data_IF_920604133768
#
_entry.id   IF_920604133768
#
_cell.length_a   1.000
_cell.length_b   1.000
_cell.length_c   1.000
_cell.angle_alpha   90.00
_cell.angle_beta   90.00
_cell.angle_gamma   90.00
#
_symmetry.space_group_name_H-M   'P 1'
#
loop_
_entity.id
_entity.type
_entity.pdbx_description
1 polymer ?
#
# COMPACT_ATOMS: atom_id res chain seq x y z
N UNK A 1 -10.19 16.60 3.81
CA UNK A 1 -9.77 17.47 3.59
C UNK A 1 -11.19 17.43 2.63
N UNK A 2 -11.63 18.74 2.09
CA UNK A 2 -12.04 19.16 0.92
C UNK A 2 -11.07 18.77 -0.31
N UNK A 3 -11.48 17.97 -1.36
CA UNK A 3 -10.43 18.22 -2.57
C UNK A 3 -11.67 19.40 -3.59
N UNK A 4 -11.15 20.58 -4.15
CA UNK A 4 -11.44 21.35 -4.87
C UNK A 4 -10.92 21.59 -5.94
N UNK A 5 -10.68 20.47 -7.30
CA UNK A 5 -9.93 20.69 -7.98
C UNK A 5 -10.79 21.36 -9.37
N UNK A 6 -9.87 22.16 -10.54
CA UNK A 6 -10.38 22.58 -11.60
C UNK A 6 -10.67 22.04 -12.28
N UNK A 7 -11.12 21.96 -13.32
CA UNK A 7 -11.13 21.05 -14.91
C UNK A 7 -9.10 20.62 -15.52
N UNK A 8 -8.43 21.52 -14.96
CA UNK A 8 -7.51 21.74 -15.26
C UNK A 8 -6.54 20.50 -13.86
N UNK A 9 -6.85 21.47 -12.94
CA UNK A 9 -6.39 20.31 -11.92
C UNK A 9 -6.69 18.70 -12.52
N UNK A 10 -8.01 18.36 -12.30
CA UNK A 10 -8.33 17.51 -12.54
C UNK A 10 -7.65 16.53 -14.21
N UNK A 11 -7.22 17.48 -15.31
CA UNK A 11 -6.80 16.91 -16.10
C UNK A 11 -4.99 16.69 -15.70
N UNK A 12 -4.66 17.03 -15.34
CA UNK A 12 -3.05 16.97 -14.55
C UNK A 12 -2.91 15.43 -13.90
N UNK A 13 -4.48 15.77 -12.98
CA UNK A 13 -4.52 14.15 -12.21
C UNK A 13 -4.36 13.51 -13.30
N UNK A 14 -4.96 13.23 -14.33
CA UNK A 14 -4.97 12.28 -15.26
C UNK A 14 -4.05 11.89 -16.03
N UNK A 15 -3.11 12.87 -16.55
CA UNK A 15 -1.82 13.07 -17.30
C UNK A 15 -0.63 12.48 -15.71
N UNK A 16 -0.97 12.66 -14.52
CA UNK A 16 0.10 11.99 -13.56
C UNK A 16 -0.21 10.06 -13.67
N UNK A 17 -1.63 9.93 -13.73
CA UNK A 17 -1.54 8.82 -13.60
C UNK A 17 -1.24 7.81 -14.84
N UNK A 18 -1.35 8.47 -16.32
CA UNK A 18 -1.10 7.96 -17.21
C UNK A 18 0.26 7.07 -17.34
N UNK A 19 1.26 7.92 -16.37
CA UNK A 19 2.44 7.17 -15.82
C UNK A 19 2.05 5.66 -15.30
N UNK A 20 1.20 5.50 -14.38
CA UNK A 20 1.21 4.60 -13.61
C UNK A 20 0.74 3.68 -14.18
N UNK A 21 -0.19 3.68 -15.34
CA UNK A 21 -0.86 2.91 -16.16
C UNK A 21 0.32 2.58 -16.90
N UNK A 22 1.16 3.34 -17.55
CA UNK A 22 2.13 2.90 -18.38
C UNK A 22 2.92 1.38 -18.04
N UNK A 23 3.17 2.01 -16.71
CA UNK A 23 4.31 0.98 -16.05
C UNK A 23 3.33 -0.43 -15.40
N UNK A 24 2.15 -0.53 -15.75
CA UNK A 24 0.75 -1.01 -15.42
C UNK A 24 0.66 -2.21 -17.00
N UNK A 25 1.08 -1.60 -17.74
CA UNK A 25 0.80 -1.67 -19.47
C UNK A 25 -0.50 -1.80 -19.65
N UNK A 26 -1.13 -0.32 -19.23
CA UNK A 26 -3.11 -0.44 -19.51
C UNK A 26 -3.24 -0.22 -20.62
N UNK A 27 -4.03 -0.91 -21.74
CA UNK A 27 -4.22 -0.36 -23.22
C UNK A 27 -5.77 -0.07 -23.52
N UNK A 28 -6.53 0.41 -24.01
CA UNK A 28 -7.49 0.66 -24.44
C UNK A 28 -8.18 -1.07 -24.88
N UNK A 29 -7.60 -2.11 -24.92
CA UNK A 29 -8.23 -3.47 -24.43
C UNK A 29 -8.41 -3.93 -23.85
N UNK A 30 -8.10 -3.06 -22.25
CA UNK A 30 -8.54 -3.79 -20.91
C UNK A 30 -9.82 -3.16 -20.53
N UNK A 31 -10.18 -4.47 -19.47
CA UNK A 31 -11.49 -3.91 -18.76
C UNK A 31 -11.08 -3.86 -17.59
N UNK A 32 -11.20 -2.72 -16.70
CA UNK A 32 -10.49 -2.83 -15.50
C UNK A 32 -11.92 -2.43 -14.15
N UNK A 33 -11.55 -3.31 -12.98
CA UNK A 33 -12.49 -3.13 -11.95
C UNK A 33 -12.00 -2.39 -10.89
N UNK A 34 -12.81 -1.28 -10.34
CA UNK A 34 -12.70 -0.68 -9.76
C UNK A 34 -13.25 -1.68 -8.42
N UNK A 35 -12.26 -2.32 -7.42
CA UNK A 35 -13.07 -2.54 -6.31
C UNK A 35 -12.37 -1.87 -4.74
N UNK A 36 -13.29 -0.15 -4.98
CA UNK A 36 -12.79 0.68 -3.85
C UNK A 36 -13.98 1.52 -3.83
N UNK A 37 -14.11 1.90 -2.80
CA UNK A 37 -15.68 2.59 -2.51
C UNK A 37 -15.40 4.15 -2.90
N UNK A 38 -16.14 4.95 -4.06
CA UNK A 38 -16.08 6.16 -4.40
C UNK A 38 -16.40 7.20 -3.47
N UNK A 39 -16.30 7.46 -2.27
CA UNK A 39 -15.99 8.30 -0.98
C UNK A 39 -15.34 9.27 -1.37
N UNK A 40 -15.36 10.26 -0.59
CA UNK A 40 -14.40 11.57 -0.63
C UNK A 40 -12.51 11.16 -1.08
N UNK A 41 -12.13 9.85 -1.09
CA UNK A 41 -11.19 9.82 -1.48
C UNK A 41 -10.63 9.53 -2.55
N UNK A 42 -10.13 10.93 -3.02
CA UNK A 42 -10.05 11.66 -4.73
C UNK A 42 -9.37 10.06 -5.17
N UNK A 43 -8.09 9.52 -5.10
CA UNK A 43 -6.88 8.46 -5.84
C UNK A 43 -7.46 7.81 -6.45
N UNK A 44 -8.54 7.32 -6.65
CA UNK A 44 -9.35 6.49 -7.23
C UNK A 44 -10.41 6.95 -7.96
N UNK A 45 -11.05 8.45 -7.83
CA UNK A 45 -11.90 9.04 -8.91
C UNK A 45 -10.82 9.13 -9.76
N UNK A 46 -10.07 9.60 -9.50
CA UNK A 46 -8.62 10.16 -10.83
C UNK A 46 -8.33 9.17 -11.55
N UNK A 47 -8.34 7.78 -10.99
CA UNK A 47 -7.49 6.45 -11.62
C UNK A 47 -8.73 5.41 -12.47
N UNK A 48 -10.35 6.15 -12.64
CA UNK A 48 -10.86 5.59 -12.87
C UNK A 48 -11.15 6.64 -14.45
N UNK A 49 -11.26 7.94 -13.87
CA UNK A 49 -10.87 9.03 -15.15
C UNK A 49 -9.97 8.56 -15.84
N UNK A 50 -8.71 8.27 -15.63
CA UNK A 50 -7.75 7.99 -16.25
C UNK A 50 -7.53 7.22 -17.04
N UNK A 51 -8.62 5.71 -16.31
CA UNK A 51 -8.62 4.62 -17.24
C UNK A 51 -9.12 4.58 -18.39
N UNK A 52 -10.54 5.54 -18.74
CA UNK A 52 -12.02 6.25 -19.15
C UNK A 52 -10.72 6.97 -20.35
N UNK A 53 -9.62 7.84 -20.19
CA UNK A 53 -8.88 8.63 -20.79
C UNK A 53 -7.74 7.96 -21.44
N UNK A 54 -7.56 6.71 -21.16
CA UNK A 54 -6.57 5.99 -21.57
C UNK A 54 -7.59 5.05 -22.68
N UNK A 55 -8.70 4.91 -22.82
CA UNK A 55 -9.56 3.52 -23.51
C UNK A 55 -9.99 3.08 -23.46
N UNK A 56 -9.65 2.39 -22.18
CA UNK A 56 -9.74 1.02 -21.04
C UNK A 56 -11.24 1.26 -20.87
N UNK A 57 -12.08 0.22 -20.77
CA UNK A 57 -13.23 -0.16 -20.29
C UNK A 57 -12.84 0.13 -18.93
N UNK A 58 -14.20 0.42 -18.13
CA UNK A 58 -14.38 0.38 -16.50
C UNK A 58 -15.63 0.09 -15.57
N UNK A 59 -15.33 -1.21 -15.24
CA UNK A 59 -16.47 -1.40 -14.54
C UNK A 59 -16.61 -1.15 -13.08
N UNK A 60 -17.96 -0.05 -12.53
CA UNK A 60 -17.75 0.83 -11.43
C UNK A 60 -18.08 -0.37 -10.36
N UNK A 61 -16.93 -0.96 -9.84
CA UNK A 61 -17.46 -2.06 -8.48
C UNK A 61 -17.77 -1.36 -7.18
N UNK A 62 -18.00 0.17 -6.93
CA UNK A 62 -17.23 0.82 -5.35
C UNK A 62 -18.31 -0.02 -4.58
N UNK A 63 -19.91 0.45 -4.70
CA UNK A 63 -20.97 0.49 -4.06
C UNK A 63 -21.39 -1.35 -3.51
N UNK A 64 -20.32 -2.16 -4.24
CA UNK A 64 -20.66 -3.89 -4.13
C UNK A 64 -20.17 -4.22 -3.27
N UNK A 65 -20.20 -5.39 -2.60
CA UNK A 65 -20.26 -6.43 -1.36
C UNK A 65 -18.54 -7.12 -2.40
N UNK A 66 -17.95 -7.49 -1.25
CA UNK A 66 -16.77 -8.31 -1.92
C UNK A 66 -16.99 -9.31 -2.77
N UNK A 67 -18.00 -10.58 -2.82
CA UNK A 67 -18.71 -11.22 -3.32
C UNK A 67 -19.26 -10.96 -4.54
N UNK A 68 -20.60 -9.82 -4.44
CA UNK A 68 -20.73 -8.98 -5.81
C UNK A 68 -19.40 -8.58 -6.29
N UNK A 69 -18.24 -7.50 -6.02
CA UNK A 69 -17.36 -7.80 -7.25
C UNK A 69 -16.40 -8.92 -7.94
N UNK A 70 -16.55 -9.74 -6.80
CA UNK A 70 -15.82 -10.97 -7.79
C UNK A 70 -16.56 -11.77 -8.79
N UNK A 71 -18.40 -11.79 -8.83
CA UNK A 71 -18.51 -11.90 -9.79
C UNK A 71 -18.99 -11.41 -10.83
N UNK A 72 -18.96 -10.18 -10.62
CA UNK A 72 -18.86 -8.71 -11.83
C UNK A 72 -17.75 -9.39 -12.35
N UNK A 73 -16.34 -8.97 -11.87
CA UNK A 73 -15.48 -9.07 -11.83
C UNK A 73 -15.21 -10.59 -13.22
N UNK A 74 -15.26 -11.28 -13.12
CA UNK A 74 -15.50 -12.81 -13.77
C UNK A 74 -16.70 -12.54 -14.87
N UNK A 75 -18.12 -12.28 -14.73
CA UNK A 75 -18.60 -12.00 -15.96
C UNK A 75 -18.42 -11.20 -16.56
N UNK A 76 -18.07 -9.73 -16.11
CA UNK A 76 -17.04 -8.59 -17.20
C UNK A 76 -15.98 -9.13 -17.91
N UNK A 77 -15.38 -10.66 -17.25
CA UNK A 77 -14.03 -10.87 -17.79
C UNK A 77 -12.62 -10.00 -17.50
N UNK A 78 -13.16 -8.98 -16.84
CA UNK A 78 -11.91 -8.02 -16.17
C UNK A 78 -10.17 -8.32 -16.19
N UNK A 79 -9.34 -7.63 -16.75
CA UNK A 79 -7.94 -7.72 -16.86
C UNK A 79 -7.38 -6.82 -16.38
N UNK A 80 -7.56 -5.69 -15.59
CA UNK A 80 -7.06 -5.25 -14.55
C UNK A 80 -7.87 -4.93 -12.97
N UNK A 81 -7.26 -5.10 -11.87
CA UNK A 81 -7.93 -4.84 -10.70
C UNK A 81 -7.42 -3.54 -10.12
N UNK A 82 -8.40 -2.38 -9.63
CA UNK A 82 -7.67 -1.67 -9.13
C UNK A 82 -8.14 -1.77 -7.41
N UNK A 83 -7.60 -1.82 -6.24
CA UNK A 83 -8.11 -1.77 -5.27
C UNK A 83 -6.51 -1.53 -4.24
N UNK A 84 -6.88 -1.61 -2.75
CA UNK A 84 -5.47 -1.42 -1.67
C UNK A 84 -5.06 -3.37 -2.06
N UNK A 85 -3.99 -3.54 -1.60
CA UNK A 85 -3.09 -4.58 -1.75
C UNK A 85 -3.97 -5.77 -0.23
N UNK A 86 -4.52 -4.94 1.21
CA UNK A 86 -4.85 -5.66 2.01
C UNK A 86 -6.27 -6.47 0.92
N UNK A 87 -7.33 -5.33 0.46
CA UNK A 87 -8.47 -5.92 -0.05
C UNK A 87 -8.05 -7.21 -1.06
N UNK A 88 -7.26 -6.95 -1.75
CA UNK A 88 -6.69 -8.15 -2.89
C UNK A 88 -6.60 -9.28 -1.80
N UNK A 89 -6.10 -9.71 -0.88
CA UNK A 89 -5.80 -10.89 -0.08
C UNK A 89 -7.17 -11.02 0.54
N UNK A 90 -7.89 -9.60 1.11
CA UNK A 90 -9.37 -10.08 1.23
C UNK A 90 -9.94 -10.64 0.49
N UNK A 91 -10.69 -10.17 -1.20
CA UNK A 91 -11.39 -10.71 -2.03
C UNK A 91 -10.71 -12.34 -2.00
N UNK A 92 -9.78 -12.64 -2.05
CA UNK A 92 -8.63 -14.14 -2.62
C UNK A 92 -9.39 -15.19 -1.41
N UNK A 93 -9.64 -14.40 0.02
CA UNK A 93 -9.99 -15.37 1.00
C UNK A 93 -11.58 -15.23 0.78
N UNK A 94 -12.32 -14.52 0.63
CA UNK A 94 -13.88 -14.40 0.37
C UNK A 94 -13.97 -15.43 -0.86
N UNK A 95 -12.96 -15.37 -2.32
CA UNK A 95 -13.14 -16.25 -3.33
C UNK A 95 -13.22 -17.91 -2.80
N UNK A 96 -12.17 -18.14 -2.14
CA UNK A 96 -12.29 -19.30 -1.04
C UNK A 96 -12.68 -19.53 -0.34
N UNK A 97 -13.71 -18.88 0.40
CA UNK A 97 -14.56 -19.39 0.86
C UNK A 97 -15.86 -19.81 0.20
N UNK A 98 -16.39 -19.00 -0.88
CA UNK A 98 -17.22 -19.36 -1.77
C UNK A 98 -17.06 -20.11 -2.79
N UNK A 99 -15.71 -20.96 -3.13
CA UNK A 99 -15.46 -21.53 -3.76
C UNK A 99 -15.26 -21.10 -5.18
N UNK A 100 -15.04 -20.05 -5.37
CA UNK A 100 -14.53 -19.38 -6.57
C UNK A 100 -13.20 -19.40 -6.78
N UNK A 101 -12.57 -19.99 -7.88
CA UNK A 101 -10.91 -20.14 -8.36
C UNK A 101 -10.75 -18.73 -8.73
N UNK A 102 -9.90 -18.33 -8.78
CA UNK A 102 -9.74 -16.59 -8.60
C UNK A 102 -8.30 -17.20 -10.06
N UNK A 103 -7.92 -17.78 -10.35
CA UNK A 103 -7.03 -18.67 -11.62
C UNK A 103 -7.99 -18.60 -12.70
N UNK A 104 -9.22 -18.86 -12.20
CA UNK A 104 -9.92 -19.12 -13.83
C UNK A 104 -10.52 -17.76 -14.38
N UNK A 105 -10.42 -16.42 -13.68
CA UNK A 105 -10.45 -15.50 -13.99
C UNK A 105 -9.50 -14.40 -14.80
N UNK A 106 -9.65 -13.14 -15.68
CA UNK A 106 -8.73 -12.66 -16.12
C UNK A 106 -7.88 -11.67 -16.09
N UNK A 107 -8.04 -11.74 -14.56
CA UNK A 107 -6.80 -10.85 -14.13
C UNK A 107 -6.06 -11.06 -14.13
N UNK A 108 -5.04 -10.27 -14.48
CA UNK A 108 -3.50 -10.59 -15.10
C UNK A 108 -2.53 -9.26 -14.46
N UNK A 109 -3.04 -8.39 -14.12
CA UNK A 109 -2.52 -7.03 -13.30
C UNK A 109 -3.30 -6.53 -12.66
N UNK A 110 -2.92 -6.01 -10.89
CA UNK A 110 -3.16 -5.95 -9.79
C UNK A 110 -2.63 -4.64 -9.58
N UNK A 111 -3.29 -3.47 -9.80
CA UNK A 111 -2.62 -1.86 -9.77
C UNK A 111 -3.33 -1.51 -8.01
N UNK A 112 -2.48 -1.46 -6.97
CA UNK A 112 -2.81 -1.92 -5.24
C UNK A 112 -1.72 0.07 -5.09
N UNK A 113 -2.74 1.06 -4.31
CA UNK A 113 -2.53 1.63 -3.79
C UNK A 113 -3.02 2.42 -2.43
N UNK A 114 -2.78 2.98 -1.57
CA UNK A 114 -3.33 3.95 -0.84
C UNK A 114 -2.66 3.45 1.25
N UNK A 115 -2.24 2.19 0.73
CA UNK A 115 -1.27 1.71 2.09
C UNK A 115 -0.21 0.73 1.44
N UNK A 116 1.18 0.69 2.25
CA UNK A 116 2.14 0.27 1.80
C UNK A 116 1.76 -1.48 1.60
N UNK A 117 2.63 -2.04 0.79
CA UNK A 117 2.06 -3.40 0.45
C UNK A 117 2.78 -4.15 -0.94
N UNK A 118 2.71 -3.13 -1.86
CA UNK A 118 2.46 -3.02 -3.47
C UNK A 118 4.05 -3.91 -3.57
N UNK A 119 4.79 -3.09 -3.04
CA UNK A 119 6.58 -3.43 -3.21
C UNK A 119 6.85 -3.80 -2.35
N UNK A 120 6.01 -3.98 -0.98
CA UNK A 120 6.70 -5.28 -0.41
C UNK A 120 6.60 -6.96 -0.60
N UNK A 121 7.87 -7.60 -0.57
CA UNK A 121 8.24 -8.35 -1.42
C UNK A 121 7.36 -9.67 -0.87
N UNK A 122 6.81 -10.03 0.48
CA UNK A 122 5.76 -10.99 0.92
C UNK A 122 4.40 -10.60 0.94
N UNK A 123 4.03 -9.51 0.76
CA UNK A 123 2.55 -9.09 0.40
C UNK A 123 2.30 -9.06 -0.72
N UNK A 124 3.00 -8.55 -1.72
CA UNK A 124 3.31 -9.02 -3.13
C UNK A 124 2.66 -10.14 -3.68
N UNK A 125 4.15 -11.37 -2.92
CA UNK A 125 4.11 -12.49 -3.49
C UNK A 125 2.82 -13.41 -2.80
N UNK A 126 2.08 -12.75 -1.77
CA UNK A 126 0.88 -13.42 -1.29
C UNK A 126 -0.07 -12.72 -2.52
N UNK A 127 -0.07 -11.77 -3.04
CA UNK A 127 -1.01 -11.26 -4.01
C UNK A 127 -1.02 -11.94 -5.17
N UNK A 128 0.00 -11.99 -5.86
CA UNK A 128 0.71 -12.61 -7.09
C UNK A 128 0.49 -14.31 -6.90
N UNK A 129 0.35 -14.73 -5.71
CA UNK A 129 0.49 -16.50 -5.92
C UNK A 129 -1.65 -16.34 -5.57
N UNK A 130 -1.76 -15.83 -5.28
CA UNK A 130 -3.57 -15.76 -4.82
C UNK A 130 -4.39 -15.93 -6.53
N UNK A 131 -3.79 -14.84 -6.75
CA UNK A 131 -4.58 -14.15 -8.32
C UNK A 131 -3.64 -14.39 -9.47
N UNK A 132 -2.83 -15.23 -9.48
CA UNK A 132 -2.10 -15.34 -10.34
C UNK A 132 -2.17 -14.24 -11.67
N UNK A 133 -1.46 -13.12 -10.87
CA UNK A 133 -1.49 -11.91 -11.41
C UNK A 133 -0.35 -11.14 -10.95
N UNK A 134 0.21 -9.76 -11.93
CA UNK A 134 1.52 -9.44 -11.45
C UNK A 134 0.90 -7.99 -10.72
N UNK A 135 1.43 -7.78 -9.26
CA UNK A 135 1.48 -6.92 -8.71
C UNK A 135 1.98 -5.27 -8.99
N UNK A 136 1.17 -3.96 -9.45
CA UNK A 136 1.45 -3.08 -9.91
C UNK A 136 1.79 -2.08 -8.71
N UNK A 137 3.07 -1.36 -7.78
CA UNK A 137 2.40 -0.11 -6.96
C UNK A 137 2.25 0.62 -7.38
N UNK A 138 1.42 1.63 -6.92
CA UNK A 138 1.40 3.10 -7.52
C UNK A 138 1.34 4.40 -5.24
N UNK A 139 1.68 5.30 -5.96
CA UNK A 139 2.45 6.23 -4.26
C UNK A 139 1.42 7.36 -4.73
N UNK A 140 0.27 8.11 -4.07
CA UNK A 140 -0.31 9.05 -4.28
C UNK A 140 -1.02 9.54 -2.79
N UNK A 141 -1.18 11.01 -2.72
CA UNK A 141 -1.71 11.22 -1.42
C UNK A 141 -3.10 12.82 -1.64
N UNK A 142 -3.87 12.30 -1.22
CA UNK A 142 -5.21 13.75 -1.46
C UNK A 142 -4.84 15.13 -1.56
N UNK A 143 -3.29 14.96 -0.85
CA UNK A 143 -2.96 16.90 -1.21
C UNK A 143 -2.10 16.81 -2.42
N UNK A 144 -1.93 16.15 -2.66
CA UNK A 144 -0.36 16.22 -3.66
C UNK A 144 -0.54 15.95 -5.20
N UNK A 145 -1.22 14.61 -5.59
CA UNK A 145 -1.65 14.19 -6.64
C UNK A 145 -0.93 12.44 -6.86
N UNK A 146 -1.44 11.67 -7.74
CA UNK A 146 -0.91 10.65 -8.18
C UNK A 146 0.96 10.91 -8.38
N UNK A 147 2.11 10.69 -7.17
CA UNK A 147 3.06 10.90 -7.53
C UNK A 147 4.17 9.75 -7.78
N UNK A 148 3.92 8.96 -7.78
CA UNK A 148 4.82 7.63 -8.04
C UNK A 148 4.07 6.54 -8.53
N UNK A 149 4.97 5.45 -9.75
CA UNK A 149 4.91 4.51 -10.46
C UNK A 149 5.54 3.51 -10.06
N UNK A 150 5.19 2.18 -10.50
CA UNK A 150 5.92 1.56 -9.97
C UNK A 150 7.47 1.21 -10.93
N UNK A 151 8.33 0.64 -10.45
CA UNK A 151 9.62 0.53 -11.20
C UNK A 151 9.64 -0.99 -12.29
N UNK A 152 10.28 -1.12 -12.72
CA UNK A 152 10.61 -1.93 -13.92
C UNK A 152 10.97 -3.28 -13.19
N UNK A 153 11.26 -3.62 -12.21
CA UNK A 153 11.37 -4.91 -11.40
C UNK A 153 10.08 -4.95 -10.82
N UNK A 154 9.07 -3.98 -10.62
CA UNK A 154 8.37 -3.57 -9.42
C UNK A 154 8.86 -3.53 -8.11
N UNK A 155 10.26 -3.45 -7.95
CA UNK A 155 10.51 -3.86 -5.95
C UNK A 155 10.45 -2.28 -5.42
N UNK A 156 9.88 -1.14 -6.33
CA UNK A 156 9.96 -0.19 -5.62
C UNK A 156 9.20 0.91 -6.86
N UNK A 157 9.11 2.60 -6.23
CA UNK A 157 8.67 3.39 -6.84
C UNK A 157 9.91 4.22 -7.41
N UNK A 158 9.52 4.80 -8.93
CA UNK A 158 10.27 5.85 -9.60
C UNK A 158 9.03 7.24 -8.85
N UNK A 159 9.50 8.70 -8.95
CA UNK A 159 8.54 9.66 -8.92
C UNK A 159 8.96 9.92 -10.00
N UNK A 160 7.68 10.78 -10.02
CA UNK A 160 7.31 11.76 -11.20
C UNK A 160 7.95 12.97 -10.93
N UNK A 161 8.92 13.26 -11.67
CA UNK A 161 10.02 14.08 -11.37
C UNK A 161 9.70 15.38 -12.69
N UNK A 162 9.20 14.93 -13.38
CA UNK A 162 8.47 15.98 -14.13
C UNK A 162 6.97 16.97 -13.63
N UNK A 163 6.27 16.26 -12.74
CA UNK A 163 5.41 16.71 -12.07
C UNK A 163 5.21 17.16 -10.76
N UNK A 164 6.41 16.61 -9.85
CA UNK A 164 6.69 17.09 -8.55
C UNK A 164 8.42 17.22 -8.27
N UNK A 165 8.63 18.26 -7.56
CA UNK A 165 10.07 18.55 -6.86
C UNK A 165 10.23 17.53 -5.37
N UNK A 166 10.84 16.80 -5.62
CA UNK A 166 10.98 15.48 -4.35
C UNK A 166 12.31 15.89 -3.86
N UNK A 167 12.25 15.59 -2.35
CA UNK A 167 13.38 15.93 -1.24
C UNK A 167 12.83 14.93 -0.09
N UNK A 168 14.16 14.24 0.34
CA UNK A 168 13.91 12.81 0.69
C UNK A 168 15.02 13.28 2.07
N UNK A 169 14.55 14.06 3.33
CA UNK A 169 14.70 14.73 4.70
C UNK A 169 15.10 14.21 5.64
N UNK A 170 16.39 13.76 6.48
CA UNK A 170 16.34 13.47 7.90
C UNK A 170 16.11 14.15 8.61
N UNK A 171 15.07 14.08 9.36
CA UNK A 171 14.10 14.88 10.73
C UNK A 171 14.96 14.31 11.74
N UNK A 172 15.35 15.18 12.67
CA UNK A 172 16.15 14.98 14.31
C UNK A 172 15.37 15.74 15.01
N UNK A 173 15.19 15.13 15.90
CA UNK A 173 14.27 15.68 17.27
C UNK A 173 14.20 16.78 17.55
N UNK A 174 14.97 18.09 17.49
CA UNK A 174 15.43 19.30 17.61
C UNK A 174 14.63 20.22 16.75
N UNK A 175 13.97 19.39 15.42
CA UNK A 175 13.12 19.93 14.28
C UNK A 175 14.19 20.48 13.05
N UNK A 176 15.78 20.17 13.38
CA UNK A 176 16.73 20.63 12.50
C UNK A 176 16.29 19.42 11.58
N UNK A 177 16.88 19.57 10.19
CA UNK A 177 17.12 18.25 8.98
C UNK A 177 18.49 18.67 7.97
N UNK A 178 18.69 17.55 7.65
CA UNK A 178 19.75 16.83 6.56
C UNK A 178 19.11 16.47 5.23
N UNK A 179 19.40 16.82 4.12
CA UNK A 179 18.88 15.47 3.04
C UNK A 179 19.94 14.09 3.01
N UNK A 180 18.86 13.15 3.08
CA UNK A 180 19.35 12.19 2.89
C UNK A 180 20.72 11.36 1.67
N UNK A 181 21.09 10.90 2.17
CA UNK A 181 22.28 10.40 1.61
C UNK A 181 21.71 9.24 0.37
N UNK A 182 21.77 8.94 -0.42
CA UNK A 182 21.83 7.66 -1.34
C UNK A 182 21.91 6.33 -0.07
N UNK A 183 20.61 5.48 -0.10
CA UNK A 183 20.43 4.17 0.25
C UNK A 183 19.93 4.74 2.11
N UNK A 184 19.74 5.84 1.97
CA UNK A 184 19.82 6.31 3.45
C UNK A 184 18.23 6.73 3.97
N UNK A 185 17.48 5.89 4.83
CA UNK A 185 16.08 6.20 4.71
C UNK A 185 15.98 7.46 5.52
N UNK A 186 14.81 8.60 4.83
CA UNK A 186 14.22 10.00 5.47
C UNK A 186 12.94 9.76 4.79
N UNK A 187 12.48 10.84 5.72
CA UNK A 187 10.55 11.21 5.07
C UNK A 187 10.95 12.20 3.72
N UNK A 188 10.10 11.59 3.10
CA UNK A 188 9.68 12.30 1.74
C UNK A 188 8.48 13.70 1.75
N UNK A 189 9.18 14.49 1.49
CA UNK A 189 9.03 15.92 0.92
C UNK A 189 9.17 16.38 -0.72
N UNK A 190 7.37 16.99 -0.41
CA UNK A 190 7.09 17.37 -1.99
C UNK A 190 6.45 18.58 -2.20
N UNK A 191 6.34 18.75 -3.78
CA UNK A 191 5.92 20.05 -3.89
C UNK A 191 5.35 19.30 -5.21
N UNK A 192 3.66 19.85 -5.46
CA UNK A 192 3.23 19.23 -6.81
C UNK A 192 3.10 20.90 -7.86
N UNK A 193 3.70 20.09 -8.97
CA UNK A 193 3.35 21.38 -9.92
C UNK A 193 2.79 22.01 -10.86
N UNK A 194 1.56 20.72 -11.59
CA UNK A 194 0.47 21.38 -12.43
C UNK A 194 -0.91 21.41 -11.30
N UNK A 195 -1.44 21.11 -10.08
CA UNK A 195 -2.16 21.13 -9.32
C UNK A 195 -2.37 22.89 -8.50
N UNK A 196 -2.82 23.82 -9.22
CA UNK A 196 -3.07 25.51 -9.25
C UNK A 196 -3.99 25.12 -8.18
N UNK A 197 -4.97 24.45 -7.99
CA UNK A 197 -6.26 24.67 -7.41
C UNK A 197 -6.14 23.88 -6.09
N UNK A 198 -5.11 23.25 -5.68
CA UNK A 198 -4.17 22.63 -3.94
C UNK A 198 -3.13 22.56 -4.25
N UNK A 199 -2.31 23.44 -4.55
CA UNK A 199 -0.64 23.75 -4.85
C UNK A 199 -0.26 23.30 -3.23
N UNK A 200 1.11 22.98 -3.06
CA UNK A 200 1.56 22.62 -2.04
C UNK A 200 3.15 22.80 -2.30
N UNK A 201 3.75 23.29 -1.27
CA UNK A 201 5.13 23.40 -0.92
C UNK A 201 5.46 23.12 -0.15
N UNK A 202 6.81 22.17 -1.01
CA UNK A 202 7.58 20.96 0.34
C UNK A 202 6.50 20.86 1.30
N UNK A 203 5.69 19.91 1.00
CA UNK A 203 4.64 19.24 2.22
C UNK A 203 5.15 18.08 2.62
N UNK A 204 5.48 17.97 3.52
CA UNK A 204 6.04 16.54 4.67
C UNK A 204 4.78 15.32 4.56
N UNK A 205 4.92 15.02 3.80
CA UNK A 205 3.97 13.77 3.54
C UNK A 205 3.89 13.10 4.75
N UNK A 206 4.62 12.45 5.45
CA UNK A 206 4.58 11.63 6.49
C UNK A 206 5.08 10.31 5.75
N UNK A 207 5.47 10.14 4.77
CA UNK A 207 6.34 8.82 4.48
C UNK A 207 6.94 8.63 4.15
N UNK A 208 7.79 7.45 4.71
CA UNK A 208 9.44 7.01 4.94
C UNK A 208 9.92 6.66 3.71
N UNK A 209 10.75 6.67 3.06
CA UNK A 209 11.46 6.61 1.46
C UNK A 209 12.61 6.04 1.95
N UNK A 210 13.26 5.40 1.10
CA UNK A 210 15.10 5.22 0.80
C UNK A 210 15.34 5.65 -0.53
N UNK A 211 15.42 6.34 -0.85
CA UNK A 211 16.35 7.05 -2.38
C UNK A 211 17.46 6.42 -2.77
N UNK A 212 17.61 5.76 -4.21
CA UNK A 212 18.68 5.79 -4.76
C UNK A 212 18.17 6.88 -5.90
N UNK A 213 19.27 7.67 -6.30
CA UNK A 213 19.46 8.90 -7.58
C UNK A 213 20.21 8.10 -8.80
N UNK A 214 20.90 6.99 -8.30
CA UNK A 214 22.08 6.52 -9.41
C UNK A 214 21.87 4.97 -9.06
N UNK A 215 20.87 4.71 -10.53
CA UNK A 215 20.13 3.44 -10.42
C UNK A 215 20.57 2.86 -12.25
N UNK A 216 20.17 1.62 -12.48
CA UNK A 216 20.55 0.69 -13.99
C UNK A 216 19.21 0.97 -14.54
N UNK A 217 17.87 1.04 -13.61
CA UNK A 217 17.19 1.09 -14.68
C UNK A 217 16.87 2.77 -16.07
N UNK A 218 16.14 2.45 -16.60
CA UNK A 218 15.71 3.05 -17.97
C UNK A 218 15.50 4.49 -17.69
N UNK A 219 14.36 4.37 -16.93
CA UNK A 219 13.97 5.76 -16.17
C UNK A 219 15.16 6.19 -15.57
N UNK A 220 15.15 7.79 -15.75
CA UNK A 220 16.02 8.84 -15.24
C UNK A 220 15.43 9.19 -13.20
N UNK A 221 14.16 9.23 -12.97
CA UNK A 221 13.90 9.81 -12.07
C UNK A 221 13.72 8.83 -10.82
N UNK A 222 14.13 9.47 -9.67
CA UNK A 222 14.28 8.99 -7.88
C UNK A 222 13.51 7.76 -8.16
N UNK A 223 15.05 6.38 -7.93
CA UNK A 223 14.16 5.31 -7.53
C UNK A 223 13.80 5.62 -5.94
N UNK A 224 12.71 5.16 -5.02
CA UNK A 224 12.29 4.34 -3.88
C UNK A 224 12.61 2.71 -3.82
N UNK A 225 13.66 2.59 -3.23
CA UNK A 225 13.70 1.01 -3.21
C UNK A 225 12.39 0.66 -1.99
N UNK A 226 11.96 -0.20 -2.30
CA UNK A 226 10.78 -0.84 -1.07
C UNK A 226 9.51 -0.17 -1.11
N UNK A 227 9.66 1.06 -2.13
CA UNK A 227 8.38 2.29 -2.18
C UNK A 227 8.27 2.66 -1.05
N UNK A 228 6.67 3.24 -0.92
CA UNK A 228 7.04 3.78 0.66
C UNK A 228 6.56 2.68 1.60
N UNK A 229 7.63 3.24 2.46
CA UNK A 229 7.99 1.67 3.64
C UNK A 229 6.95 1.83 4.72
N UNK A 230 6.47 3.14 4.88
CA UNK A 230 5.54 3.50 5.81
C UNK A 230 5.61 5.02 6.23
N UNK A 231 4.76 4.76 7.43
CA UNK A 231 4.25 6.66 8.33
C UNK A 231 5.47 6.94 9.09
N UNK A 232 5.78 7.82 8.81
CA UNK A 232 6.97 8.36 10.28
C UNK A 232 6.40 8.67 11.12
N UNK A 233 4.73 9.54 11.40
CA UNK A 233 4.08 8.99 12.69
C UNK A 233 2.90 7.63 12.54
N UNK A 234 3.03 6.75 12.20
CA UNK A 234 2.49 5.26 12.91
C UNK A 234 4.14 4.45 13.08
N UNK A 235 5.30 4.91 12.73
CA UNK A 235 6.56 4.46 13.48
C UNK A 235 6.69 4.39 14.78
N UNK A 236 7.00 3.18 15.46
CA UNK A 236 7.03 2.82 16.64
C UNK A 236 8.18 2.36 17.50
N UNK A 237 9.00 3.28 18.25
CA UNK A 237 10.18 3.28 18.97
C UNK A 237 9.94 2.21 20.51
N UNK A 238 10.23 0.61 19.84
CA UNK A 238 10.03 -0.51 20.54
C UNK A 238 11.51 -0.86 21.35
N UNK A 239 11.17 -0.76 22.62
CA UNK A 239 13.03 -0.67 23.38
C UNK A 239 14.21 -0.12 22.36
N UNK A 240 13.90 0.73 21.78
CA UNK A 240 14.97 1.55 21.12
C UNK A 240 14.88 1.07 19.98
N UNK A 241 14.34 0.01 18.87
CA UNK A 241 14.21 -0.19 17.75
C UNK A 241 12.72 0.29 17.08
N UNK A 242 13.74 1.41 15.67
CA UNK A 242 12.15 1.65 14.73
C UNK A 242 11.26 0.64 14.34
N UNK A 243 10.22 0.19 14.52
CA UNK A 243 9.35 -0.42 14.02
C UNK A 243 7.74 0.10 12.65
N UNK A 244 8.26 -0.25 11.80
CA UNK A 244 7.13 -0.03 10.73
C UNK A 244 5.96 -1.02 10.82
N UNK A 245 4.89 -0.61 10.81
CA UNK A 245 3.50 -1.64 10.60
C UNK A 245 3.73 -2.39 9.70
N UNK A 246 4.46 -2.02 8.67
CA UNK A 246 4.80 -2.48 7.03
C UNK A 246 6.08 -3.90 7.19
N UNK A 247 7.00 -3.86 8.16
CA UNK A 247 7.37 -4.99 8.48
C UNK A 247 6.95 -6.12 9.40
N UNK A 248 6.27 -5.52 10.47
CA UNK A 248 5.34 -6.79 10.81
C UNK A 248 4.73 -7.42 9.66
N UNK A 249 4.01 -6.69 9.09
CA UNK A 249 2.58 -7.62 8.33
C UNK A 249 3.75 -8.37 7.17
N UNK A 250 5.03 -7.61 6.77
CA UNK A 250 5.99 -8.65 5.74
C UNK A 250 6.34 -9.96 6.56
N UNK A 251 6.61 -9.95 7.98
CA UNK A 251 7.19 -10.90 8.35
C UNK A 251 5.37 -11.82 8.58
N UNK A 252 4.90 -11.93 9.20
CA UNK A 252 3.61 -12.38 9.20
C UNK A 252 2.97 -13.22 7.35
N UNK A 253 3.06 -12.11 6.82
CA UNK A 253 2.43 -13.19 5.27
C UNK A 253 3.58 -13.91 5.02
N UNK A 254 4.65 -13.75 5.26
CA UNK A 254 5.34 -14.98 5.11
C UNK A 254 5.03 -16.39 5.59
N UNK A 255 4.55 -16.58 7.09
CA UNK A 255 4.37 -17.67 7.67
C UNK A 255 2.70 -18.17 6.98
N UNK A 256 1.82 -17.15 6.89
CA UNK A 256 0.30 -17.27 6.69
C UNK A 256 0.20 -15.97 5.56
N UNK A 257 0.40 -15.85 4.22
CA UNK A 257 -0.10 -14.87 2.96
C UNK A 257 -1.55 -14.52 3.48
N UNK A 258 -2.43 -15.26 3.81
CA UNK A 258 -4.14 -14.31 4.15
C UNK A 258 -4.51 -14.38 5.77
N UNK A 259 -3.45 -14.55 6.62
CA UNK A 259 -3.55 -14.25 8.35
C UNK A 259 -4.38 -12.58 8.58
N UNK A 260 -5.32 -12.53 8.77
CA UNK A 260 -5.79 -11.47 9.32
C UNK A 260 -4.98 -11.20 11.08
N UNK A 261 -4.68 -10.28 11.38
CA UNK A 261 -3.70 -9.75 12.11
C UNK A 261 -3.91 -8.46 13.04
N UNK A 262 -3.31 -8.32 14.17
CA UNK A 262 -3.41 -6.92 14.90
C UNK A 262 -2.55 -6.57 15.96
N UNK A 263 -2.10 -5.60 15.71
CA UNK A 263 -0.89 -5.38 16.38
C UNK A 263 -1.05 -4.35 17.73
N UNK A 264 -0.74 -4.81 18.81
CA UNK A 264 -1.02 -3.85 20.28
C UNK A 264 0.17 -3.75 20.49
N UNK A 265 0.25 -2.36 20.69
CA UNK A 265 1.06 -1.42 21.47
C UNK A 265 0.61 -1.25 23.22
N UNK A 266 1.26 -1.57 24.36
CA UNK A 266 1.15 -1.41 25.26
C UNK A 266 2.51 -0.71 26.16
N UNK A 267 1.97 -0.27 27.39
CA UNK A 267 3.56 0.20 28.18
C UNK A 267 3.34 -0.65 29.39
N UNK A 268 4.61 -1.33 29.68
CA UNK A 268 4.49 -2.20 31.13
C UNK A 268 5.70 -1.42 31.29
N UNK A 269 5.32 -0.94 32.31
CA UNK A 269 6.82 -0.19 33.46
C UNK A 269 6.95 1.01 32.38
N UNK A 270 8.25 1.03 32.25
CA UNK A 270 9.22 2.03 31.22
C UNK A 270 9.09 1.53 29.94
N UNK A 271 8.56 0.76 29.73
CA UNK A 271 9.25 -0.03 28.10
C UNK A 271 7.91 -0.48 27.52
N UNK A 272 7.97 0.47 26.32
CA UNK A 272 6.95 0.03 24.99
C UNK A 272 7.36 -1.26 24.37
N UNK A 273 6.08 -2.22 24.50
CA UNK A 273 5.90 -3.66 24.30
C UNK A 273 5.23 -3.84 23.04
N UNK A 274 5.24 -4.63 21.99
CA UNK A 274 4.42 -5.26 20.73
C UNK A 274 4.13 -6.44 20.70
N UNK A 275 2.81 -6.39 20.90
CA UNK A 275 1.88 -7.69 20.62
C UNK A 275 1.50 -8.07 19.53
N UNK A 276 1.46 -9.25 18.72
CA UNK A 276 0.44 -10.15 17.52
C UNK A 276 -0.81 -10.76 18.09
N UNK A 277 -1.70 -10.21 17.52
CA UNK A 277 -2.89 -11.34 17.64
C UNK A 277 -3.04 -11.77 16.40
N UNK A 278 -3.60 -12.75 16.14
CA UNK A 278 -3.35 -13.48 14.77
C UNK A 278 -4.40 -14.72 14.61
N UNK A 279 -5.57 -14.88 13.68
CA UNK A 279 -6.15 -15.45 13.33
C UNK A 279 -5.58 -16.51 12.55
N UNK A 280 -5.61 -17.48 12.96
CA UNK A 280 -4.84 -19.07 12.15
C UNK A 280 -5.65 -20.30 12.85
N UNK A 281 -5.89 -20.88 12.14
CA UNK A 281 -5.86 -22.20 12.51
C UNK A 281 -5.16 -22.90 13.68
N UNK A 282 -5.41 -23.47 14.50
CA UNK A 282 -4.90 -24.04 15.72
C UNK A 282 -3.80 -25.64 14.88
N UNK A 283 -4.49 -25.98 13.63
CA UNK A 283 -3.16 -27.08 13.30
C UNK A 283 -2.55 -26.39 11.79
N UNK A 284 -2.45 -25.31 11.73
CA UNK A 284 -1.56 -24.93 11.27
C UNK A 284 -0.74 -23.28 11.66
N UNK A 285 -0.95 -23.47 12.53
CA UNK A 285 -0.22 -21.67 13.48
C UNK A 285 0.65 -22.73 14.58
N UNK A 286 1.55 -21.93 14.12
CA UNK A 286 3.15 -22.07 15.27
C UNK A 286 3.34 -20.68 15.41
N UNK A 287 2.71 -20.50 16.82
CA UNK A 287 3.17 -19.35 17.54
C UNK A 287 4.92 -18.47 17.78
N UNK A 288 5.68 -20.07 18.02
CA UNK A 288 7.02 -20.08 18.02
C UNK A 288 7.64 -19.60 16.72
N UNK A 289 7.36 -20.07 15.95
CA UNK A 289 8.15 -19.39 14.50
C UNK A 289 8.16 -18.15 14.75
N UNK A 290 6.98 -17.13 14.13
CA UNK A 290 6.62 -16.43 13.95
C UNK A 290 7.58 -15.34 15.22
N UNK A 291 7.37 -15.82 16.36
CA UNK A 291 8.56 -15.10 17.51
C UNK A 291 9.41 -14.88 16.87
N UNK A 292 10.18 -16.29 16.49
CA UNK A 292 11.76 -16.09 16.69
C UNK A 292 12.08 -15.72 14.76
N UNK A 293 10.77 -15.41 14.06
CA UNK A 293 11.09 -14.43 13.14
C UNK A 293 11.26 -12.80 13.01
N UNK A 294 10.27 -12.68 14.20
CA UNK A 294 10.66 -11.35 14.70
C UNK A 294 11.82 -10.93 15.70
N UNK A 295 12.40 -11.95 16.38
CA UNK A 295 13.67 -11.70 17.13
C UNK A 295 14.90 -11.52 15.99
N UNK A 296 14.93 -12.41 14.98
CA UNK A 296 15.80 -12.79 13.38
C UNK A 296 15.69 -10.99 13.02
N UNK A 297 14.66 -10.30 12.69
CA UNK A 297 14.73 -9.63 12.03
C UNK A 297 14.67 -7.80 12.41
N UNK A 298 13.73 -8.06 13.12
CA UNK A 298 13.66 -6.44 14.19
C UNK A 298 14.75 -6.76 15.51
N UNK A 299 15.13 -7.54 16.15
CA UNK A 299 15.99 -7.95 17.23
C UNK A 299 14.42 -7.75 18.32
N UNK A 300 13.67 -8.21 18.00
CA UNK A 300 12.60 -7.45 19.54
C UNK A 300 11.94 -8.86 19.60
N UNK A 301 11.82 -9.34 20.79
CA UNK A 301 10.70 -10.42 21.34
C UNK A 301 9.70 -9.78 21.52
N UNK A 302 8.76 -10.44 20.11
CA UNK A 302 7.62 -9.38 20.27
C UNK A 302 6.40 -10.86 20.29
N UNK A 303 5.69 -11.19 21.47
CA UNK A 303 5.05 -12.26 21.76
C UNK A 303 3.19 -12.02 20.53
N UNK A 304 3.37 -13.67 20.50
CA UNK A 304 1.98 -13.85 19.79
C UNK A 304 1.33 -14.32 20.16
N UNK A 305 -0.14 -14.40 20.15
CA UNK A 305 -1.29 -14.99 20.66
C UNK A 305 -2.37 -15.36 19.45
N UNK A 306 -2.84 -16.62 19.48
CA UNK A 306 -3.85 -16.89 18.39
C UNK A 306 -5.02 -16.49 18.63
N UNK A 307 -5.84 -16.16 17.54
CA UNK A 307 -7.52 -15.73 18.40
C UNK A 307 -8.40 -16.47 16.86
N UNK A 308 -9.46 -16.29 17.32
CA UNK A 308 -10.49 -17.46 16.40
C UNK A 308 -10.67 -16.56 15.18
N UNK A 309 -10.87 -17.36 14.02
CA UNK A 309 -11.02 -16.87 12.91
C UNK A 309 -12.38 -16.37 12.61
N UNK A 310 -12.64 -15.22 12.15
CA UNK A 310 -13.20 -14.44 12.27
C UNK A 310 -13.76 -13.47 13.13
N UNK A 311 -13.01 -13.13 14.38
CA UNK A 311 -12.73 -12.10 15.32
C UNK A 311 -12.43 -10.97 15.35
N UNK A 312 -11.15 -10.66 14.25
CA UNK A 312 -10.29 -9.08 14.24
C UNK A 312 -11.47 -8.56 13.56
N UNK A 313 -11.38 -7.07 13.26
CA UNK A 313 -12.30 -6.60 12.65
C UNK A 313 -11.58 -6.55 11.12
N UNK A 314 -12.48 -6.63 10.11
CA UNK A 314 -11.85 -6.35 8.78
C UNK A 314 -12.37 -5.04 8.18
N UNK A 315 -11.51 -4.22 7.04
CA UNK A 315 -11.71 -3.06 6.54
C UNK A 315 -11.91 -3.43 5.31
N UNK A 316 -12.98 -2.57 4.63
CA UNK A 316 -12.90 -2.36 3.17
C UNK A 316 -12.08 -1.23 2.26
N UNK A 317 -11.27 -0.57 3.33
CA UNK A 317 -10.19 0.17 3.52
C UNK A 317 -9.20 0.37 3.41
N UNK A 318 -8.23 1.48 4.45
CA UNK A 318 -6.95 1.43 5.09
C UNK A 318 -7.34 0.65 5.96
N UNK A 319 -6.48 -0.38 6.07
CA UNK A 319 -6.50 -1.56 7.44
C UNK A 319 -5.97 -0.96 8.76
N UNK A 320 -6.91 -0.84 9.71
CA UNK A 320 -6.74 -0.25 11.10
C UNK A 320 -6.08 -2.08 12.40
N UNK A 321 -4.81 -2.00 11.60
CA UNK A 321 -4.39 -3.27 12.26
C UNK A 321 -3.68 -2.30 14.15
N UNK A 322 -3.77 -1.47 14.18
CA UNK A 322 -3.45 -0.81 15.23
C UNK A 322 -4.16 -0.82 16.27
N UNK A 323 -3.66 -1.22 17.75
CA UNK A 323 -4.28 -0.56 19.28
C UNK A 323 -2.84 0.09 19.93
N UNK A 324 -3.54 1.29 20.18
CA UNK A 324 -1.93 1.67 21.16
C UNK A 324 -2.99 2.16 22.65
N UNK A 325 -2.48 0.91 23.15
CA UNK A 325 -3.18 1.20 24.91
C UNK A 325 -1.88 1.39 25.49
N UNK A 326 -1.18 2.35 25.10
CA UNK A 326 -0.20 3.06 26.09
C UNK A 326 -0.61 4.01 26.86
N UNK A 327 -1.89 4.68 26.51
CA UNK A 327 -2.57 5.87 26.81
C UNK A 327 -3.61 5.41 27.79
N UNK A 328 -3.96 4.24 28.14
CA UNK A 328 -5.09 3.60 28.56
C UNK A 328 -4.04 2.90 30.46
N UNK A 329 -2.48 3.19 30.59
CA UNK A 329 -2.13 2.66 31.71
C UNK A 329 -1.33 3.77 32.58
#
# INVERSE_FOLDING_TARGET
>A
MPVLDTDADWAWWIECWQYVLDAAEVTASDVAMMAFSFGPFIGFWSANDALVHRGALVVPGGGLSTLARLKLLADQRCTVLCCTPTYALHMASVAKEHGINLADNRISRIIVAGEPGGSVPNVRAAIESQWNARVVDHAGASELGAWGFASEDDTGLHVIESEFITEVLVFQPDGTYVQAEPGQRGELVMTNLGRLGGPVMRYRTGDMVEPVWEHTFECRFVHLNGGVIGRADDMLVIRGVNVFPSSIESIVREIDPTAEFRMIASRQDEMDQLKIEIEADPSRFNAGELEERFRERLALRVPVSRVDVGTLPRSEGKSKRWVDERMDS
#
